data_IF_158519471546
#
_entry.id   IF_158519471546
#
_cell.length_a   1.000
_cell.length_b   1.000
_cell.length_c   1.000
_cell.angle_alpha   90.00
_cell.angle_beta   90.00
_cell.angle_gamma   90.00
#
_symmetry.space_group_name_H-M   'P 1'
#
loop_
_entity.id
_entity.type
_entity.pdbx_description
1 polymer ?
#
# COMPACT_ATOMS: atom_id res chain seq x y z
N UNK A 1 17.05 36.03 18.86
CA UNK A 1 17.36 34.73 18.06
C UNK A 1 17.03 33.67 19.16
N UNK A 2 15.57 32.92 19.24
CA UNK A 2 15.49 32.26 20.53
C UNK A 2 16.24 30.95 20.00
N UNK A 3 17.43 30.29 20.36
CA UNK A 3 17.65 29.14 20.14
C UNK A 3 16.51 27.80 20.93
N UNK A 4 16.16 27.73 20.82
CA UNK A 4 14.82 26.52 21.19
C UNK A 4 16.08 25.66 21.19
N UNK A 5 16.18 25.06 22.72
CA UNK A 5 17.01 24.31 23.36
C UNK A 5 15.79 23.03 23.06
N UNK A 6 16.16 22.04 21.90
CA UNK A 6 15.47 20.58 22.04
C UNK A 6 16.11 19.99 22.94
N UNK A 7 15.20 19.88 24.12
CA UNK A 7 15.41 18.78 25.45
C UNK A 7 15.20 17.53 24.70
N UNK A 8 16.25 17.06 24.27
CA UNK A 8 16.46 15.48 24.07
C UNK A 8 15.65 14.77 25.29
N UNK A 9 14.39 14.20 25.03
CA UNK A 9 13.80 13.15 25.48
C UNK A 9 14.69 11.56 26.49
N UNK A 10 14.35 11.70 27.13
CA UNK A 10 15.09 10.27 28.08
C UNK A 10 14.81 9.08 27.13
N UNK A 11 15.73 8.51 27.19
CA UNK A 11 15.42 6.98 26.48
C UNK A 11 14.49 6.01 27.47
N UNK A 12 13.42 5.87 27.12
CA UNK A 12 12.54 4.51 27.65
C UNK A 12 13.58 3.07 27.47
N UNK A 13 13.59 2.57 27.86
CA UNK A 13 14.17 0.87 27.54
C UNK A 13 13.43 -0.17 28.14
N UNK A 14 12.43 -0.67 27.26
CA UNK A 14 11.44 -1.69 27.04
C UNK A 14 11.66 -2.57 28.58
N UNK A 15 12.55 -2.91 28.60
CA UNK A 15 12.88 -4.11 29.91
C UNK A 15 12.44 -3.38 30.86
N UNK A 16 12.72 -2.09 31.12
CA UNK A 16 12.06 -1.40 32.57
C UNK A 16 10.69 -1.58 32.57
N UNK A 17 10.07 -1.56 31.58
CA UNK A 17 8.61 -1.64 31.47
C UNK A 17 8.20 -3.30 31.74
N UNK A 18 8.84 -3.85 31.59
CA UNK A 18 8.68 -5.31 32.20
C UNK A 18 8.31 -6.03 30.40
N UNK A 19 8.73 -5.97 29.44
CA UNK A 19 9.02 -5.97 28.02
C UNK A 19 10.57 -6.86 28.18
N UNK A 20 10.28 -8.02 28.43
CA UNK A 20 11.51 -9.49 28.81
C UNK A 20 10.94 -10.43 27.89
N UNK A 21 11.97 -11.33 26.61
CA UNK A 21 12.20 -12.46 26.16
C UNK A 21 11.24 -13.99 27.17
N UNK A 22 11.38 -13.80 27.70
CA UNK A 22 11.03 -14.97 28.88
C UNK A 22 9.28 -14.74 29.27
N UNK A 23 8.71 -13.76 28.56
CA UNK A 23 7.23 -13.63 29.18
C UNK A 23 6.08 -13.91 28.07
N UNK A 24 4.73 -14.16 28.58
CA UNK A 24 3.73 -14.80 27.86
C UNK A 24 3.63 -13.38 26.75
N UNK A 25 2.62 -13.87 25.87
CA UNK A 25 2.09 -12.73 25.02
C UNK A 25 1.50 -11.45 25.33
N UNK A 26 0.55 -11.94 26.42
CA UNK A 26 -0.05 -10.77 27.27
C UNK A 26 0.50 -9.65 27.90
N UNK A 27 1.37 -10.50 28.62
CA UNK A 27 2.27 -9.53 29.72
C UNK A 27 3.33 -8.77 28.80
N UNK A 28 4.04 -8.90 27.56
CA UNK A 28 4.61 -8.29 26.64
C UNK A 28 4.27 -7.46 25.91
N UNK A 29 2.96 -7.66 25.33
CA UNK A 29 2.01 -6.76 24.95
C UNK A 29 1.56 -5.76 25.25
N UNK A 30 1.11 -5.60 26.60
CA UNK A 30 0.86 -4.79 27.72
C UNK A 30 2.36 -3.80 28.41
N UNK A 31 3.24 -4.83 28.66
CA UNK A 31 4.42 -3.79 28.86
C UNK A 31 4.77 -2.97 27.52
N UNK A 32 5.33 -3.68 26.72
CA UNK A 32 5.25 -2.79 25.43
C UNK A 32 4.43 -1.76 25.10
N UNK A 33 3.33 -1.46 25.10
CA UNK A 33 2.14 -0.65 24.70
C UNK A 33 2.45 0.57 25.94
N UNK A 34 2.55 -0.08 27.39
CA UNK A 34 3.13 1.14 28.64
C UNK A 34 4.22 1.88 27.66
N UNK A 35 5.06 1.00 27.89
CA UNK A 35 6.21 1.93 27.32
C UNK A 35 6.19 3.03 25.77
N UNK A 36 5.21 2.83 25.15
CA UNK A 36 5.21 2.99 24.22
C UNK A 36 3.97 4.25 24.39
N UNK A 37 3.31 4.52 25.37
CA UNK A 37 2.19 5.48 25.51
C UNK A 37 3.15 6.71 25.93
N UNK A 38 2.77 7.67 25.10
CA UNK A 38 3.19 9.34 24.95
C UNK A 38 4.49 8.88 23.72
N UNK A 39 4.66 8.04 23.24
CA UNK A 39 5.59 8.34 22.18
C UNK A 39 7.06 8.19 23.07
N UNK A 40 8.49 8.96 22.20
CA UNK A 40 9.66 9.49 22.80
C UNK A 40 10.42 8.31 22.09
N UNK A 41 11.95 8.43 22.91
CA UNK A 41 12.85 7.30 22.18
C UNK A 41 12.87 5.97 23.25
N UNK A 42 12.43 4.86 22.46
CA UNK A 42 12.35 3.77 23.09
C UNK A 42 13.23 2.61 22.69
N UNK A 43 13.86 1.80 23.35
CA UNK A 43 14.63 0.92 22.98
C UNK A 43 14.45 -0.49 23.61
N UNK A 44 14.65 -1.65 22.47
CA UNK A 44 14.44 -3.01 22.85
C UNK A 44 16.20 -3.53 22.88
N UNK A 45 16.55 -3.92 23.73
CA UNK A 45 17.87 -4.05 24.09
C UNK A 45 18.43 -5.94 24.11
N UNK A 46 17.32 -6.19 24.52
CA UNK A 46 18.19 -7.94 24.92
C UNK A 46 17.67 -8.24 23.75
N UNK A 47 18.59 -9.35 23.20
CA UNK A 47 18.16 -10.15 22.07
C UNK A 47 17.15 -11.41 22.34
N UNK A 48 16.40 -11.95 21.70
CA UNK A 48 15.60 -12.76 22.26
C UNK A 48 14.34 -12.77 21.36
N UNK A 49 13.39 -13.81 21.56
CA UNK A 49 12.06 -13.84 21.13
C UNK A 49 11.09 -13.31 22.11
N UNK A 50 10.30 -12.28 21.71
CA UNK A 50 9.21 -11.44 22.59
C UNK A 50 7.76 -12.02 21.99
N UNK A 51 7.07 -12.93 22.53
CA UNK A 51 5.33 -12.85 21.94
C UNK A 51 4.27 -11.86 22.43
N UNK A 52 4.10 -11.91 21.43
CA UNK A 52 2.88 -10.14 21.37
C UNK A 52 1.61 -11.05 20.63
N UNK A 53 0.53 -10.66 21.64
CA UNK A 53 -0.84 -11.44 21.30
C UNK A 53 -1.68 -9.78 21.05
N UNK A 54 -1.54 -8.45 21.10
CA UNK A 54 -2.29 -7.60 21.03
C UNK A 54 -1.97 -6.47 19.93
N UNK A 55 -3.10 -5.17 19.37
CA UNK A 55 -2.28 -4.40 18.49
C UNK A 55 -1.47 -3.65 19.35
N UNK A 56 -0.56 -2.87 19.26
CA UNK A 56 0.66 -2.33 19.46
C UNK A 56 0.11 -1.00 18.81
N UNK A 57 -0.09 0.08 19.91
CA UNK A 57 -0.39 1.47 19.35
C UNK A 57 1.01 2.86 19.87
N UNK A 58 1.31 2.80 18.26
CA UNK A 58 2.24 4.21 18.23
C UNK A 58 1.68 5.72 18.33
N UNK A 59 2.41 6.10 19.19
CA UNK A 59 1.98 8.24 19.06
C UNK A 59 2.69 8.79 18.39
N UNK A 60 2.54 9.74 18.31
CA UNK A 60 3.38 10.84 17.13
C UNK A 60 4.87 10.81 18.20
N UNK A 61 5.32 11.13 17.42
CA UNK A 61 7.32 11.66 17.94
C UNK A 61 7.80 10.30 18.36
N UNK A 62 7.52 9.05 18.19
CA UNK A 62 7.66 7.76 19.12
C UNK A 62 8.94 7.57 17.70
N UNK A 63 10.22 7.07 18.97
CA UNK A 63 11.51 6.78 18.17
C UNK A 63 12.03 5.05 18.49
N UNK A 64 11.06 3.90 18.16
CA UNK A 64 11.44 2.87 18.66
C UNK A 64 12.44 2.04 17.94
N UNK A 65 13.49 1.79 18.57
CA UNK A 65 14.30 0.70 17.94
C UNK A 65 14.61 -0.59 18.45
N UNK A 66 14.76 -2.15 17.80
CA UNK A 66 14.96 -2.97 17.94
C UNK A 66 17.07 -3.51 17.71
N UNK A 67 17.16 -4.21 18.39
CA UNK A 67 18.61 -3.96 18.64
C UNK A 67 18.55 -5.62 17.90
N UNK A 68 19.61 -5.90 17.08
CA UNK A 68 20.15 -7.13 16.56
C UNK A 68 19.67 -8.20 17.55
N UNK A 69 19.32 -9.19 16.84
CA UNK A 69 18.43 -10.75 17.36
C UNK A 69 17.65 -10.08 18.60
N UNK A 70 16.95 -9.06 18.30
CA UNK A 70 15.56 -9.08 19.05
C UNK A 70 14.64 -9.86 18.11
N UNK A 71 13.45 -10.45 18.40
CA UNK A 71 12.55 -10.99 17.14
C UNK A 71 11.20 -10.63 17.95
N UNK A 72 10.06 -9.62 17.20
CA UNK A 72 8.86 -9.89 17.57
C UNK A 72 7.73 -11.24 17.18
N UNK A 73 7.57 -12.28 18.39
CA UNK A 73 6.90 -13.21 17.65
C UNK A 73 4.96 -13.42 17.97
N UNK A 74 4.32 -12.81 16.49
CA UNK A 74 2.92 -13.11 16.72
C UNK A 74 2.20 -14.15 17.77
N UNK A 75 1.34 -14.81 18.65
CA UNK A 75 1.03 -15.61 19.32
C UNK A 75 -0.29 -14.94 19.88
N UNK A 76 -1.00 -16.23 20.05
CA UNK A 76 -2.65 -16.30 20.21
C UNK A 76 -2.22 -15.81 22.01
N UNK A 77 -3.51 -14.66 22.62
CA UNK A 77 -3.16 -14.66 23.95
C UNK A 77 -4.34 -15.39 24.85
N UNK A 78 -4.12 -15.50 26.07
CA UNK A 78 -5.08 -16.69 26.79
C UNK A 78 -7.02 -16.71 26.57
N UNK A 79 -7.23 -15.46 25.55
CA UNK A 79 -8.45 -15.77 25.59
C UNK A 79 -8.74 -16.42 23.71
N UNK A 80 -7.92 -16.88 23.24
CA UNK A 80 -7.46 -17.31 21.68
C UNK A 80 -7.65 -16.03 20.88
N UNK A 81 -7.34 -15.13 20.90
CA UNK A 81 -7.23 -13.86 20.05
C UNK A 81 -5.59 -13.41 19.68
N UNK A 82 -5.51 -13.24 18.73
CA UNK A 82 -3.95 -12.75 17.94
C UNK A 82 -4.38 -11.20 18.39
N UNK A 83 -3.12 -10.29 17.60
CA UNK A 83 -3.14 -9.00 17.79
C UNK A 83 -3.63 -8.81 15.65
N UNK A 84 -4.53 -7.63 15.72
CA UNK A 84 -5.20 -7.58 14.42
C UNK A 84 -3.79 -7.10 13.74
N UNK A 85 -3.55 -5.92 14.18
CA UNK A 85 -1.66 -5.48 13.77
C UNK A 85 -1.23 -5.49 14.73
N UNK A 86 0.52 -5.51 14.23
CA UNK A 86 1.23 -5.79 15.00
C UNK A 86 1.57 -4.33 15.87
N UNK A 87 1.76 -3.33 14.65
CA UNK A 87 1.86 -1.91 14.89
C UNK A 87 0.67 -1.08 14.38
N UNK A 88 0.04 0.02 14.64
CA UNK A 88 -0.83 0.80 14.28
C UNK A 88 -0.10 1.96 14.53
N UNK A 89 -0.50 3.51 14.07
CA UNK A 89 -0.46 4.46 14.59
C UNK A 89 -1.65 5.09 15.48
N UNK A 90 -1.58 6.32 16.13
CA UNK A 90 -2.47 6.73 16.53
C UNK A 90 -3.09 7.33 16.06
N UNK A 91 -3.02 8.23 14.36
CA UNK A 91 -3.70 9.08 13.97
C UNK A 91 -4.94 7.75 13.07
N UNK A 92 -4.27 6.81 13.26
CA UNK A 92 -5.24 5.84 12.37
C UNK A 92 -6.75 6.08 13.30
N UNK A 93 -6.78 6.21 14.01
CA UNK A 93 -8.17 6.28 15.00
C UNK A 93 -8.64 7.68 15.55
N UNK A 94 -7.81 8.85 15.12
CA UNK A 94 -7.97 10.12 15.11
C UNK A 94 -8.20 10.61 13.75
N UNK A 95 -7.81 10.56 12.84
CA UNK A 95 -7.62 11.00 11.35
C UNK A 95 -6.85 12.11 11.49
N UNK A 96 -6.24 12.03 12.40
CA UNK A 96 -4.79 13.04 12.62
C UNK A 96 -3.47 12.84 12.44
N UNK A 97 -2.97 13.29 11.81
CA UNK A 97 -1.20 13.37 11.35
C UNK A 97 -0.64 13.14 12.64
N UNK A 98 0.32 11.87 13.05
CA UNK A 98 0.93 11.84 13.69
C UNK A 98 2.61 11.72 13.09
N UNK A 99 3.55 12.83 13.61
CA UNK A 99 4.74 13.32 13.13
C UNK A 99 5.67 12.69 13.49
N UNK A 100 6.76 12.43 13.16
CA UNK A 100 8.09 11.95 13.21
C UNK A 100 8.20 10.91 13.85
N UNK A 101 7.31 9.32 13.26
CA UNK A 101 7.62 8.04 14.30
C UNK A 101 8.70 7.70 12.93
N UNK A 102 9.56 6.66 14.22
CA UNK A 102 10.48 5.94 13.87
C UNK A 102 10.67 4.43 13.91
N UNK A 103 10.74 3.05 13.10
CA UNK A 103 10.64 2.55 14.01
C UNK A 103 12.23 1.78 13.21
N UNK A 104 13.03 1.03 13.78
CA UNK A 104 14.15 0.46 12.98
C UNK A 104 14.28 -0.60 13.80
N UNK A 105 15.38 -1.80 13.04
CA UNK A 105 15.29 -3.38 13.41
C UNK A 105 14.22 -4.12 13.75
N UNK A 106 13.08 -3.95 13.65
CA UNK A 106 11.85 -4.82 13.35
C UNK A 106 11.83 -6.44 12.78
N UNK A 107 12.52 -7.31 13.31
CA UNK A 107 12.26 -8.24 12.75
C UNK A 107 10.87 -8.66 13.30
N UNK A 108 9.82 -8.81 12.65
CA UNK A 108 8.49 -10.14 12.70
C UNK A 108 8.47 -11.31 12.40
N UNK A 109 7.93 -11.87 13.17
CA UNK A 109 7.77 -13.33 13.23
C UNK A 109 5.74 -13.74 13.25
N UNK A 110 5.36 -14.05 11.96
CA UNK A 110 4.18 -14.32 11.94
C UNK A 110 2.99 -15.40 12.69
N UNK A 111 3.90 -16.34 12.23
CA UNK A 111 3.65 -17.70 12.91
C UNK A 111 2.68 -18.04 12.14
N UNK A 112 2.01 -17.68 11.18
CA UNK A 112 0.97 -17.80 10.03
C UNK A 112 -0.60 -17.50 10.53
N UNK A 113 -0.06 -16.29 12.06
CA UNK A 113 -1.22 -15.60 12.22
C UNK A 113 -1.46 -14.04 11.60
N UNK A 114 -2.59 -14.12 10.87
CA UNK A 114 -2.61 -12.59 9.83
C UNK A 114 -3.78 -11.61 11.12
N UNK A 115 -4.91 -10.78 10.68
CA UNK A 115 -5.11 -9.85 11.19
C UNK A 115 -6.74 -10.27 11.35
N UNK A 116 -7.39 -11.51 10.77
CA UNK A 116 -8.22 -12.15 11.22
C UNK A 116 -7.88 -12.66 12.96
N UNK A 117 -7.23 -13.22 13.24
CA UNK A 117 -6.95 -13.22 14.19
C UNK A 117 -6.98 -12.72 16.02
N UNK A 118 -7.09 -11.44 15.27
CA UNK A 118 -7.44 -10.04 16.17
C UNK A 118 -8.86 -9.94 16.06
N UNK A 119 -9.47 -8.96 16.94
CA UNK A 119 -10.68 -8.33 17.73
C UNK A 119 -10.86 -7.29 16.61
N UNK A 120 -12.14 -6.86 16.36
CA UNK A 120 -12.39 -5.76 15.51
C UNK A 120 -11.38 -4.49 16.14
N UNK A 121 -10.70 -3.48 15.73
CA UNK A 121 -10.58 -2.13 15.75
C UNK A 121 -11.91 -0.93 15.30
N UNK A 122 -12.42 -0.48 16.21
CA UNK A 122 -13.10 0.53 15.91
C UNK A 122 -12.40 1.93 15.45
N UNK A 123 -11.94 2.14 13.73
CA UNK A 123 -11.20 2.93 13.15
C UNK A 123 -11.75 3.39 12.19
N UNK A 124 -12.32 4.78 12.09
CA UNK A 124 -13.13 5.11 11.44
C UNK A 124 -12.86 5.63 9.81
N UNK A 125 -13.78 5.14 9.42
CA UNK A 125 -14.05 4.93 7.38
C UNK A 125 -13.32 3.48 6.98
N UNK A 126 -12.42 2.84 8.02
CA UNK A 126 -11.69 1.94 8.04
C UNK A 126 -12.71 0.71 8.32
N UNK A 127 -12.58 -0.48 7.12
CA UNK A 127 -13.47 -1.43 7.35
C UNK A 127 -12.79 -2.58 7.05
N UNK A 128 -11.87 -3.45 7.88
CA UNK A 128 -11.08 -4.80 7.68
C UNK A 128 -10.19 -4.90 7.10
N UNK A 129 -9.18 -4.14 6.95
CA UNK A 129 -7.79 -3.92 6.92
C UNK A 129 -7.05 -4.72 6.83
N UNK A 130 -6.23 -5.18 6.29
CA UNK A 130 -5.88 -6.69 6.41
C UNK A 130 -3.64 -6.73 6.01
N UNK A 131 -3.63 -6.08 7.31
CA UNK A 131 -1.78 -5.70 7.15
C UNK A 131 -1.26 -6.28 8.77
N UNK A 132 -0.25 -6.46 8.63
CA UNK A 132 1.04 -6.99 10.00
C UNK A 132 1.48 -5.48 10.77
N UNK A 133 1.79 -4.38 9.35
CA UNK A 133 2.36 -3.01 10.23
C UNK A 133 1.40 -1.95 9.74
N UNK A 134 0.72 -1.33 10.42
CA UNK A 134 0.05 0.04 9.37
C UNK A 134 0.01 1.73 10.14
N UNK A 135 0.31 2.42 9.06
CA UNK A 135 0.91 3.63 9.07
C UNK A 135 -0.22 4.49 8.52
N UNK A 136 -1.32 5.14 8.94
CA UNK A 136 -2.51 5.92 8.64
C UNK A 136 -2.08 7.45 8.88
N UNK A 137 -2.52 8.45 8.07
CA UNK A 137 -2.72 9.87 8.53
C UNK A 137 -0.82 9.84 9.18
N UNK A 138 -0.30 9.63 8.69
CA UNK A 138 1.22 9.98 9.17
C UNK A 138 2.51 10.95 8.35
N UNK A 139 3.03 11.58 8.93
CA UNK A 139 3.96 12.89 7.90
C UNK A 139 5.37 11.92 9.05
N UNK A 140 6.58 12.38 8.23
CA UNK A 140 7.81 11.90 8.45
C UNK A 140 8.33 10.99 9.20
N UNK A 141 7.40 9.54 8.45
CA UNK A 141 7.64 8.05 8.83
C UNK A 141 8.59 7.49 8.58
N UNK A 142 9.58 6.63 9.38
CA UNK A 142 10.91 6.20 8.94
C UNK A 142 11.36 5.24 9.23
N UNK A 143 10.78 3.57 8.45
CA UNK A 143 10.89 2.60 8.75
C UNK A 143 13.00 1.83 8.46
N UNK A 144 13.46 0.99 8.94
CA UNK A 144 14.33 1.13 8.44
C UNK A 144 14.83 -0.22 9.35
N UNK A 145 15.54 -1.33 8.32
CA UNK A 145 15.60 -2.47 8.35
C UNK A 145 14.66 -3.40 9.64
N UNK A 146 13.94 -3.26 8.77
CA UNK A 146 12.41 -4.08 9.00
C UNK A 146 12.51 -5.90 8.10
N UNK A 147 12.58 -6.79 9.23
CA UNK A 147 12.49 -8.32 8.06
C UNK A 147 11.14 -8.93 8.93
N UNK A 148 10.56 -9.82 7.33
CA UNK A 148 9.19 -10.55 7.88
C UNK A 148 9.68 -11.50 6.91
N UNK A 149 9.59 -12.50 6.94
CA UNK A 149 10.19 -13.99 6.53
C UNK A 149 8.98 -14.49 6.42
N UNK A 150 7.83 -14.58 6.98
CA UNK A 150 6.54 -15.29 7.11
C UNK A 150 5.24 -15.12 6.90
N UNK A 151 5.42 -13.80 5.81
CA UNK A 151 3.92 -12.85 5.49
C UNK A 151 2.76 -14.29 5.03
N UNK A 152 1.80 -14.04 5.81
CA UNK A 152 1.10 -14.43 5.74
C UNK A 152 -0.22 -14.36 4.51
N UNK A 153 -1.25 -15.18 4.29
CA UNK A 153 -1.63 -15.03 2.59
C UNK A 153 -2.84 -14.08 2.55
N UNK A 154 -3.21 -13.56 3.81
CA UNK A 154 -4.13 -11.82 4.26
C UNK A 154 -3.56 -10.99 4.05
N UNK A 155 -2.77 -10.89 4.99
CA UNK A 155 -2.10 -9.27 4.92
C UNK A 155 -0.76 -8.62 4.50
N UNK A 156 -0.60 -7.47 4.09
CA UNK A 156 0.08 -7.18 3.47
C UNK A 156 1.13 -6.66 4.60
N UNK A 157 2.70 -6.59 4.36
CA UNK A 157 3.53 -6.68 5.39
C UNK A 157 3.52 -5.11 6.23
N UNK A 158 3.52 -4.47 5.25
CA UNK A 158 3.46 -3.07 5.63
C UNK A 158 2.28 -1.70 4.84
N UNK A 159 1.59 -1.38 5.48
CA UNK A 159 0.96 -0.60 4.83
C UNK A 159 0.95 0.82 5.58
N UNK A 160 0.85 1.66 3.81
CA UNK A 160 0.80 2.87 4.46
C UNK A 160 0.19 4.46 3.48
N UNK A 161 -0.69 5.15 4.20
CA UNK A 161 -2.23 5.93 3.39
C UNK A 161 -2.06 7.16 4.36
N UNK A 162 -2.76 7.84 3.33
CA UNK A 162 -2.55 9.39 3.65
C UNK A 162 -1.55 9.57 4.25
N UNK A 163 -0.68 10.38 3.71
CA UNK A 163 0.85 10.08 4.35
C UNK A 163 1.88 11.52 3.79
N UNK A 164 2.52 11.95 4.44
CA UNK A 164 3.27 13.09 3.79
C UNK A 164 5.09 12.41 4.26
N UNK A 165 5.78 12.58 3.15
CA UNK A 165 7.41 11.87 3.68
C UNK A 165 7.62 10.23 4.45
N UNK A 166 7.99 9.80 3.28
CA UNK A 166 7.76 8.51 4.05
C UNK A 166 8.88 7.49 4.07
N UNK A 167 10.51 7.04 4.20
CA UNK A 167 11.19 6.53 3.92
C UNK A 167 11.03 5.17 4.62
N UNK A 168 10.73 4.08 3.71
CA UNK A 168 11.03 2.57 3.93
C UNK A 168 12.95 2.10 3.22
N UNK A 169 13.49 1.52 4.25
CA UNK A 169 14.58 1.16 4.01
C UNK A 169 15.35 0.42 4.56
N UNK A 170 16.09 -0.81 3.90
CA UNK A 170 16.41 -2.04 4.47
C UNK A 170 15.53 -3.02 4.47
N UNK A 171 14.79 -3.09 3.89
CA UNK A 171 13.48 -4.09 4.22
C UNK A 171 13.74 -5.76 3.47
N UNK A 172 13.59 -6.83 4.45
CA UNK A 172 13.65 -7.74 3.45
C UNK A 172 12.21 -8.69 4.21
N UNK A 173 11.00 -8.87 3.09
CA UNK A 173 9.60 -9.44 3.09
C UNK A 173 9.52 -10.70 2.23
N UNK A 174 9.64 -11.95 2.58
CA UNK A 174 8.82 -13.15 2.21
C UNK A 174 7.96 -13.49 2.50
N UNK A 175 6.99 -14.22 1.75
CA UNK A 175 5.67 -14.41 2.14
C UNK A 175 4.67 -14.20 0.61
N UNK A 176 3.32 -13.97 1.35
CA UNK A 176 2.48 -14.73 0.25
C UNK A 176 1.72 -13.76 0.05
N UNK A 177 2.15 -12.06 0.08
CA UNK A 177 1.24 -11.67 -0.01
C UNK A 177 2.48 -9.85 -0.18
N UNK A 178 1.65 -8.47 -0.55
CA UNK A 178 1.99 -7.55 -0.75
C UNK A 178 3.12 -7.15 0.59
N UNK A 179 4.60 -6.49 0.00
CA UNK A 179 5.38 -6.00 0.73
C UNK A 179 5.46 -4.86 1.23
N UNK A 180 4.87 -3.82 0.85
CA UNK A 180 4.76 -2.47 1.11
C UNK A 180 3.86 -1.94 0.03
N UNK A 181 3.09 -1.75 0.63
CA UNK A 181 1.22 -1.26 0.38
C UNK A 181 1.08 0.46 0.56
N UNK A 182 1.00 1.21 -0.35
CA UNK A 182 0.43 2.60 -0.14
C UNK A 182 -0.45 2.55 -0.84
N UNK A 183 -1.31 3.56 -0.28
CA UNK A 183 -2.38 4.30 -0.26
C UNK A 183 -2.17 5.70 -0.88
N UNK A 184 -3.02 6.78 -0.50
CA UNK A 184 -3.05 8.27 -0.84
C UNK A 184 -1.83 8.75 -0.57
N UNK A 185 -1.05 10.00 -1.01
CA UNK A 185 -0.10 10.66 -0.10
C UNK A 185 1.40 10.87 -1.16
N UNK A 186 2.04 11.53 -0.43
CA UNK A 186 2.93 12.21 -1.00
C UNK A 186 4.59 11.98 -0.60
N UNK A 187 5.72 12.20 -1.67
CA UNK A 187 6.83 12.11 -1.13
C UNK A 187 7.20 10.61 0.00
N UNK A 188 7.67 9.38 -0.92
CA UNK A 188 7.97 8.43 -0.32
C UNK A 188 9.39 8.06 -1.03
N UNK A 189 10.18 7.18 -0.80
CA UNK A 189 11.50 6.67 -0.97
C UNK A 189 11.28 4.96 -0.14
N UNK A 190 11.50 4.10 -0.78
CA UNK A 190 11.39 2.54 -0.85
C UNK A 190 12.97 2.50 -1.17
N UNK A 191 14.01 1.81 -0.13
CA UNK A 191 14.91 1.50 -0.89
C UNK A 191 15.54 0.34 -0.54
N UNK A 192 16.86 -0.14 -0.70
CA UNK A 192 17.63 -1.58 -0.90
C UNK A 192 16.45 -2.64 0.16
N UNK A 193 15.45 -2.73 -1.02
CA UNK A 193 14.29 -3.87 -0.56
C UNK A 193 14.72 -4.86 -1.37
N UNK A 194 14.60 -6.17 -0.39
CA UNK A 194 14.59 -7.32 -0.88
C UNK A 194 13.47 -8.47 -1.07
N UNK A 195 13.24 -8.36 -1.80
CA UNK A 195 11.25 -9.46 -1.59
C UNK A 195 11.28 -10.41 -2.46
N UNK A 196 10.96 -11.73 -1.59
CA UNK A 196 10.42 -12.92 -2.38
C UNK A 196 8.92 -12.75 -2.26
N UNK A 197 8.16 -12.57 -2.58
CA UNK A 197 6.22 -12.41 -2.07
C UNK A 197 6.00 -13.22 -3.37
N UNK A 198 4.59 -13.85 -3.23
CA UNK A 198 4.09 -14.34 -3.91
C UNK A 198 3.27 -13.49 -4.94
N UNK A 199 2.57 -12.33 -4.37
CA UNK A 199 1.82 -11.03 -4.52
C UNK A 199 2.38 -9.77 -4.67
N UNK A 200 2.45 -8.53 -4.74
CA UNK A 200 3.05 -7.75 -5.01
C UNK A 200 4.34 -6.97 -3.90
N UNK A 201 5.79 -6.55 -4.38
CA UNK A 201 6.21 -6.31 -3.63
C UNK A 201 6.15 -5.19 -3.10
N UNK A 202 5.29 -4.18 -4.25
CA UNK A 202 5.32 -2.54 -4.08
C UNK A 202 3.75 -2.59 -4.84
N UNK A 203 3.16 -2.09 -3.82
CA UNK A 203 1.65 -1.69 -4.17
C UNK A 203 1.36 -0.30 -4.14
N UNK A 204 1.35 0.12 -5.43
CA UNK A 204 0.41 1.86 -5.13
C UNK A 204 -0.44 1.98 -5.96
N UNK A 205 -1.41 1.59 -4.70
CA UNK A 205 -3.26 1.84 -4.50
C UNK A 205 -4.09 3.07 -4.60
N UNK A 206 -3.51 3.55 -5.25
CA UNK A 206 -4.85 5.25 -5.37
C UNK A 206 -6.17 4.55 -5.16
N UNK A 207 -6.57 4.30 -5.26
CA UNK A 207 -7.84 2.97 -5.59
C UNK A 207 -7.40 2.08 -4.86
N UNK A 208 -8.09 1.84 -3.65
CA UNK A 208 -8.01 0.13 -3.08
C UNK A 208 -9.47 -0.03 -2.72
N UNK A 209 -9.83 -1.26 -2.23
CA UNK A 209 -11.16 -2.01 -1.96
C UNK A 209 -11.57 -1.31 -0.57
N UNK A 210 -12.67 -0.88 -0.38
CA UNK A 210 -13.11 -0.14 0.61
C UNK A 210 -12.28 -0.29 2.34
N UNK A 211 -12.02 -2.34 2.23
CA UNK A 211 -11.12 -2.56 3.32
C UNK A 211 -10.02 -2.57 3.55
N UNK A 212 -8.63 -1.76 2.49
CA UNK A 212 -7.58 -1.92 2.54
C UNK A 212 -6.96 -0.09 2.61
N UNK A 213 -7.62 1.08 2.13
CA UNK A 213 -7.28 2.24 2.15
C UNK A 213 -8.49 3.01 3.25
N UNK A 214 -7.93 4.03 3.85
CA UNK A 214 -8.84 4.75 4.30
C UNK A 214 -9.45 5.69 3.68
N UNK A 215 -8.72 5.99 2.74
CA UNK A 215 -8.61 7.46 1.67
C UNK A 215 -8.41 6.84 0.56
N UNK A 216 -8.80 7.83 -0.66
CA UNK A 216 -8.75 8.16 -2.32
C UNK A 216 -8.05 8.94 -2.49
N UNK A 217 -7.16 9.04 -3.10
CA UNK A 217 -6.65 10.11 -3.29
C UNK A 217 -5.41 9.55 -4.39
N UNK A 218 -4.30 10.40 -4.71
CA UNK A 218 -3.35 10.25 -5.62
C UNK A 218 -1.80 9.84 -4.70
N UNK A 219 -1.21 9.10 -5.34
CA UNK A 219 -0.22 9.15 -4.81
C UNK A 219 1.38 9.94 -6.00
N UNK A 220 2.14 10.18 -4.82
CA UNK A 220 3.04 11.38 -5.88
C UNK A 220 4.54 11.47 -5.00
N UNK A 221 5.34 11.83 -6.06
CA UNK A 221 6.88 12.10 -5.93
C UNK A 221 7.30 11.01 -5.17
N UNK A 222 7.55 9.35 -6.10
CA UNK A 222 7.79 8.72 -5.08
C UNK A 222 9.18 8.24 -5.75
N UNK A 223 10.32 7.56 -5.37
CA UNK A 223 11.68 6.74 -5.06
C UNK A 223 11.41 5.19 -4.96
N UNK A 224 11.63 4.60 -6.02
CA UNK A 224 11.84 2.86 -5.66
C UNK A 224 13.01 2.69 -5.80
N UNK A 225 14.04 2.50 -5.21
CA UNK A 225 15.48 2.33 -5.42
C UNK A 225 15.92 1.19 -4.62
N UNK A 226 17.06 0.58 -5.72
CA UNK A 226 18.32 -0.45 -5.23
C UNK A 226 17.49 -1.90 -4.44
N UNK A 227 16.19 -2.14 -5.28
CA UNK A 227 15.38 -3.39 -5.18
C UNK A 227 15.55 -4.15 -5.85
N UNK A 228 15.54 -5.60 -5.17
CA UNK A 228 15.38 -7.08 -5.84
C UNK A 228 14.03 -7.76 -5.34
N UNK A 229 13.71 -8.17 -6.51
CA UNK A 229 12.71 -9.19 -6.55
C UNK A 229 13.15 -10.20 -6.87
N UNK A 230 13.05 -11.41 -5.58
CA UNK A 230 14.03 -12.45 -5.83
C UNK A 230 13.09 -13.64 -6.36
N UNK A 231 13.92 -14.49 -7.28
CA UNK A 231 13.17 -15.64 -7.53
C UNK A 231 12.63 -16.54 -6.92
N UNK A 232 11.58 -17.27 -7.11
CA UNK A 232 10.67 -17.84 -5.97
C UNK A 232 10.25 -19.42 -6.90
N UNK A 233 10.67 -20.04 -7.54
CA UNK A 233 10.36 -21.56 -8.15
C UNK A 233 9.49 -21.91 -7.60
N UNK A 234 9.23 -21.89 -6.08
CA UNK A 234 8.29 -22.92 -5.65
C UNK A 234 6.62 -22.87 -5.34
N UNK A 235 6.46 -21.27 -5.17
CA UNK A 235 5.65 -20.52 -5.33
C UNK A 235 5.04 -20.19 -6.55
N UNK A 236 5.44 -20.25 -7.69
CA UNK A 236 4.89 -19.62 -8.84
C UNK A 236 4.90 -18.43 -9.43
N UNK A 237 4.38 -17.64 -10.07
CA UNK A 237 4.10 -16.19 -10.44
C UNK A 237 2.72 -16.12 -10.46
N UNK A 238 2.26 -15.01 -9.18
CA UNK A 238 1.42 -14.19 -9.41
C UNK A 238 1.66 -12.79 -8.47
N UNK A 239 0.75 -11.88 -8.75
CA UNK A 239 0.86 -10.26 -8.85
C UNK A 239 1.91 -9.97 -9.41
N UNK A 240 2.91 -8.45 -9.49
CA UNK A 240 3.71 -7.74 -10.25
C UNK A 240 4.97 -7.64 -9.09
N UNK A 241 5.83 -6.68 -10.09
CA UNK A 241 6.91 -6.23 -9.07
C UNK A 241 6.21 -4.95 -8.25
N UNK A 242 5.69 -4.41 -9.21
CA UNK A 242 5.01 -3.47 -8.86
C UNK A 242 3.78 -2.70 -9.31
N UNK A 243 2.60 -2.99 -8.58
CA UNK A 243 0.82 -2.66 -8.79
C UNK A 243 1.05 -1.30 -8.74
N UNK A 244 -0.10 -0.33 -9.88
CA UNK A 244 0.10 0.88 -9.82
C UNK A 244 -1.37 1.02 -10.33
N UNK A 245 -2.26 1.18 -9.44
CA UNK A 245 -3.68 1.19 -9.67
C UNK A 245 -4.32 3.10 -9.26
N UNK A 246 -5.24 2.98 -10.47
CA UNK A 246 -5.81 4.04 -10.46
C UNK A 246 -7.59 4.08 -10.21
N UNK A 247 -8.27 5.20 -10.25
CA UNK A 247 -9.06 5.06 -10.13
C UNK A 247 -9.84 6.56 -10.67
N UNK A 248 -11.36 5.96 -10.42
CA UNK A 248 -12.29 7.16 -11.26
C UNK A 248 -13.85 7.48 -10.79
N UNK A 249 -14.40 8.32 -10.00
CA UNK A 249 -16.04 8.31 -9.59
C UNK A 249 -16.67 9.74 -9.84
N UNK A 250 -18.08 9.51 -9.94
CA UNK A 250 -18.51 10.57 -10.00
C UNK A 250 -19.58 11.00 -8.77
N UNK A 251 -19.57 12.45 -8.85
CA UNK A 251 -20.67 12.88 -8.03
C UNK A 251 -22.48 11.91 -8.02
N UNK A 252 -22.91 11.47 -7.03
CA UNK A 252 -23.93 11.25 -6.93
C UNK A 252 -25.28 11.68 -7.50
N UNK A 253 -25.73 10.81 -8.29
CA UNK A 253 -26.97 10.68 -8.91
C UNK A 253 -27.79 9.70 -8.60
N UNK A 254 -29.39 9.93 -8.71
CA UNK A 254 -30.82 9.38 -8.32
C UNK A 254 -30.59 8.42 -9.81
N UNK A 255 -30.78 7.13 -9.20
CA UNK A 255 -30.94 6.08 -10.53
C UNK A 255 -29.48 5.18 -10.93
N UNK A 256 -28.23 5.57 -10.26
CA UNK A 256 -26.80 5.51 -10.34
C UNK A 256 -27.39 3.88 -10.06
N UNK A 257 -26.03 2.97 -11.35
CA UNK A 257 -25.97 2.14 -11.13
C UNK A 257 -24.71 1.35 -10.16
N UNK A 258 -24.91 0.96 -8.85
CA UNK A 258 -23.86 0.70 -7.85
C UNK A 258 -23.45 -0.93 -7.59
N UNK A 259 -22.53 -1.03 -7.59
CA UNK A 259 -21.60 -2.26 -7.29
C UNK A 259 -22.11 -2.85 -5.65
N UNK A 260 -22.22 -3.66 -5.31
CA UNK A 260 -22.19 -4.32 -3.58
C UNK A 260 -21.28 -3.99 -3.28
N UNK A 261 -20.01 -3.69 -3.56
CA UNK A 261 -18.71 -3.06 -2.93
C UNK A 261 -17.83 -2.52 -4.04
N UNK A 262 -17.26 -1.72 -3.95
CA UNK A 262 -15.60 -1.08 -4.28
C UNK A 262 -16.22 0.38 -5.25
N UNK A 263 -17.14 0.57 -5.34
CA UNK A 263 -18.06 2.00 -6.31
C UNK A 263 -17.91 3.20 -4.91
N UNK A 264 -17.45 4.12 -6.07
CA UNK A 264 -17.26 5.49 -5.09
C UNK A 264 -18.21 6.63 -5.47
N UNK A 265 -18.75 7.34 -4.59
CA UNK A 265 -18.94 8.54 -4.87
C UNK A 265 -19.29 9.82 -4.02
N UNK A 266 -19.10 10.75 -4.63
CA UNK A 266 -19.15 11.97 -4.12
C UNK A 266 -20.60 12.31 -3.68
N UNK A 267 -20.62 12.80 -2.52
CA UNK A 267 -21.91 13.56 -1.97
C UNK A 267 -21.82 14.64 -0.99
N UNK A 268 -22.16 15.82 -1.46
CA UNK A 268 -22.27 16.96 0.35
C UNK A 268 -21.02 17.28 0.63
N UNK A 269 -20.13 16.73 -0.67
CA UNK A 269 -18.54 17.14 0.00
C UNK A 269 -18.22 15.88 0.86
N UNK A 270 -18.25 14.65 0.81
CA UNK A 270 -17.99 13.57 0.90
C UNK A 270 -18.02 12.48 0.21
N UNK A 271 -16.75 11.46 0.31
CA UNK A 271 -16.87 10.37 -0.41
C UNK A 271 -16.98 9.07 0.16
N UNK A 272 -18.32 8.48 -0.21
CA UNK A 272 -19.29 7.56 0.29
C UNK A 272 -18.55 5.97 -0.61
N UNK A 273 -18.18 4.78 0.13
CA UNK A 273 -17.77 3.70 -0.74
C UNK A 273 -18.76 3.15 -0.21
N UNK A 274 -19.27 1.99 -1.33
CA UNK A 274 -20.25 0.68 -1.12
C UNK A 274 -19.37 -0.20 -0.80
N UNK A 275 -19.49 -1.09 0.40
CA UNK A 275 -19.53 -1.44 1.72
C UNK A 275 -20.57 -3.36 1.94
N UNK A 276 -20.85 -3.68 0.98
CA UNK A 276 -21.51 -4.55 0.65
C UNK A 276 -20.82 -6.11 0.78
N UNK A 277 -21.35 -7.25 0.13
CA UNK A 277 -21.41 -8.39 0.27
C UNK A 277 -20.34 -8.05 -1.17
N UNK A 278 -18.87 -8.94 -1.32
CA UNK A 278 -17.81 -9.28 -2.27
C UNK A 278 -18.07 -10.22 -3.11
N UNK A 279 -19.95 -10.45 -3.57
CA UNK A 279 -20.33 -10.30 -4.75
C UNK A 279 -21.29 -9.60 -5.20
N UNK A 280 -20.78 -8.88 -6.83
CA UNK A 280 -21.05 -8.33 -7.67
C UNK A 280 -22.67 -8.57 -8.00
N UNK A 281 -23.11 -7.25 -6.92
CA UNK A 281 -24.82 -7.47 -7.32
C UNK A 281 -24.70 -5.86 -7.48
N UNK A 282 -25.36 -5.84 -8.25
CA UNK A 282 -25.43 -3.62 -8.97
C UNK A 282 -27.08 -3.48 -8.25
N UNK A 283 -26.91 -2.46 -7.60
CA UNK A 283 -28.28 -1.66 -6.89
C UNK A 283 -28.23 -0.33 -8.23
N UNK A 284 -30.13 -0.40 -7.98
CA UNK A 284 -29.87 1.09 -8.49
C UNK A 284 -30.11 1.96 -7.52
N UNK A 285 -29.26 3.22 -7.46
CA UNK A 285 -29.49 4.43 -6.23
C UNK A 285 -30.75 4.86 -6.03
N UNK A 286 -31.52 4.57 -5.30
CA UNK A 286 -32.55 5.74 -4.63
C UNK A 286 -32.33 6.63 -3.54
N UNK A 287 -31.61 6.27 -2.57
CA UNK A 287 -31.41 7.00 -1.51
C UNK A 287 -29.77 7.65 -1.42
N UNK A 288 -29.89 8.83 -1.07
CA UNK A 288 -29.17 9.88 -1.39
C UNK A 288 -28.05 9.29 0.31
N UNK A 289 -26.79 8.83 -0.05
CA UNK A 289 -26.42 9.01 1.00
C UNK A 289 -25.94 10.57 1.98
N UNK A 290 -26.15 10.40 3.31
CA UNK A 290 -25.87 11.75 4.17
C UNK A 290 -25.29 11.86 5.73
N UNK A 291 -25.10 10.42 6.11
CA UNK A 291 -24.36 10.36 7.08
C UNK A 291 -22.69 10.90 7.36
N UNK A 292 -22.66 10.79 8.44
CA UNK A 292 -21.26 12.38 8.72
C UNK A 292 -20.12 11.14 9.07
N UNK A 293 -20.59 9.94 9.60
CA UNK A 293 -19.54 8.72 10.31
C UNK A 293 -19.99 7.61 9.76
N UNK A 294 -19.18 6.17 9.83
CA UNK A 294 -19.36 4.71 9.76
C UNK A 294 -20.08 4.40 8.42
N UNK A 295 -20.87 3.49 9.01
CA UNK A 295 -21.34 2.17 7.68
C UNK A 295 -23.03 2.48 8.12
N UNK A 296 -23.52 2.84 7.21
CA UNK A 296 -24.84 2.82 7.34
C UNK A 296 -25.99 1.81 5.89
N UNK A 297 -26.91 1.05 6.22
CA UNK A 297 -27.51 0.28 4.73
C UNK A 297 -28.71 1.01 4.44
N UNK A 298 -28.94 1.81 3.77
CA UNK A 298 -29.60 2.53 3.01
C UNK A 298 -31.14 1.68 2.52
N UNK A 299 -32.23 2.18 2.48
CA UNK A 299 -33.55 1.23 1.93
C UNK A 299 -33.42 0.70 0.57
N UNK A 300 -32.53 1.32 -0.41
CA UNK A 300 -32.25 0.15 -1.51
C UNK A 300 -31.16 -1.04 -1.66
N UNK A 301 -30.87 -1.34 -0.48
CA UNK A 301 -30.09 -2.14 -0.09
C UNK A 301 -28.39 -2.04 -0.22
N UNK A 302 -28.08 -0.67 -0.78
CA UNK A 302 -26.79 0.06 -0.45
C UNK A 302 -26.32 0.01 0.36
N UNK A 303 -25.44 -0.21 0.91
CA UNK A 303 -24.41 -0.16 2.11
C UNK A 303 -23.23 0.92 2.05
N UNK A 304 -23.49 2.02 2.29
CA UNK A 304 -22.61 2.93 2.32
C UNK A 304 -21.45 3.46 3.39
N UNK A 305 -19.74 3.48 3.22
CA UNK A 305 -19.27 3.93 4.33
C UNK A 305 -18.85 5.60 3.96
N UNK A 306 -19.17 6.14 5.04
CA UNK A 306 -18.53 7.34 4.55
C UNK A 306 -16.81 7.66 4.85
N UNK A 307 -16.01 7.81 3.90
CA UNK A 307 -14.63 7.50 3.50
C UNK A 307 -14.13 8.62 3.93
N UNK A 308 -14.62 9.71 3.85
CA UNK A 308 -13.49 10.56 4.17
C UNK A 308 -14.15 12.55 3.51
N UNK A 309 -14.65 13.63 4.53
CA UNK A 309 -14.95 14.63 4.44
C UNK A 309 -13.93 15.69 4.08
N UNK A 310 -12.25 15.80 3.39
CA UNK A 310 -11.22 16.13 3.19
C UNK A 310 -10.71 15.54 1.86
N UNK A 311 -10.22 16.52 1.46
CA UNK A 311 -9.00 15.98 0.28
C UNK A 311 -10.13 14.93 -0.76
N UNK A 312 -11.35 16.25 -1.14
CA UNK A 312 -12.05 15.64 -1.94
C UNK A 312 -11.85 15.86 -3.39
N UNK A 313 -11.82 14.47 -4.16
CA UNK A 313 -11.35 14.32 -5.49
C UNK A 313 -12.52 13.01 -6.71
N UNK A 314 -12.45 13.33 -7.66
CA UNK A 314 -13.05 12.75 -8.64
C UNK A 314 -12.64 11.64 -9.38
N UNK A 315 -11.28 11.86 -9.01
CA UNK A 315 -10.42 10.91 -9.89
C UNK A 315 -8.88 10.88 -8.88
N UNK A 316 -7.81 9.33 -8.98
CA UNK A 316 -6.83 8.99 -8.95
C UNK A 316 -6.08 8.35 -9.27
N UNK A 317 -4.70 8.26 -8.87
CA UNK A 317 -3.33 7.71 -9.76
C UNK A 317 -2.17 7.86 -9.08
N UNK A 318 -0.98 7.61 -9.85
CA UNK A 318 -0.06 7.51 -9.65
C UNK A 318 0.65 8.76 -10.40
N UNK A 319 1.52 9.47 -9.93
CA UNK A 319 2.82 10.54 -10.69
C UNK A 319 3.67 11.37 -10.00
N UNK A 320 5.04 11.38 -11.10
CA UNK A 320 5.97 11.49 -10.50
C UNK A 320 6.71 10.55 -9.52
N UNK A 321 6.49 9.06 -10.20
CA UNK A 321 7.82 7.68 -10.02
C UNK A 321 8.59 7.36 -10.44
N UNK A 322 9.75 7.39 -9.46
CA UNK A 322 11.02 6.35 -10.21
C UNK A 322 11.32 5.12 -9.83
N UNK A 323 11.75 4.35 -10.76
CA UNK A 323 12.11 3.34 -10.44
C UNK A 323 13.52 2.75 -10.65
N UNK A 324 14.01 3.08 -9.77
CA UNK A 324 15.83 2.93 -10.40
C UNK A 324 16.26 1.83 -9.62
N UNK A 325 17.71 1.51 -10.54
CA UNK A 325 18.17 -0.07 -9.74
C UNK A 325 17.41 -1.10 -9.24
N UNK A 326 16.41 -1.35 -10.31
CA UNK A 326 16.28 -2.91 -9.92
C UNK A 326 15.75 -4.04 -10.44
N UNK A 327 16.48 -4.96 -9.65
CA UNK A 327 16.74 -6.44 -10.32
C UNK A 327 15.53 -7.19 -10.12
N UNK A 328 14.90 -7.36 -10.95
CA UNK A 328 13.87 -8.42 -11.62
C UNK A 328 14.15 -10.17 -11.82
N UNK A 329 14.16 -11.03 -10.57
CA UNK A 329 14.61 -12.03 -11.04
C UNK A 329 14.00 -13.29 -10.68
N UNK A 330 12.53 -12.53 -10.11
CA UNK A 330 11.50 -13.43 -10.11
C UNK A 330 10.58 -13.80 -11.26
N UNK A 331 10.32 -14.64 -11.51
CA UNK A 331 9.23 -15.06 -12.87
C UNK A 331 8.01 -14.65 -12.86
N UNK A 332 7.74 -13.51 -13.46
CA UNK A 332 6.69 -13.29 -13.47
C UNK A 332 5.93 -13.07 -15.33
N UNK A 333 4.64 -13.12 -15.24
CA UNK A 333 3.98 -12.50 -16.50
C UNK A 333 3.96 -11.13 -16.96
N UNK A 334 3.88 -10.39 -15.96
CA UNK A 334 3.96 -8.74 -16.30
C UNK A 334 4.79 -8.27 -14.69
N UNK A 335 5.53 -7.10 -14.70
CA UNK A 335 6.58 -6.90 -14.22
C UNK A 335 6.01 -6.01 -13.30
N UNK A 336 5.48 -4.91 -14.19
CA UNK A 336 4.57 -3.67 -13.81
C UNK A 336 3.62 -3.65 -14.74
N UNK A 337 2.29 -3.08 -13.60
CA UNK A 337 0.90 -3.09 -14.27
C UNK A 337 0.54 -1.82 -13.77
N UNK A 338 0.16 -1.14 -14.63
CA UNK A 338 -0.75 0.04 -14.47
C UNK A 338 -2.55 -0.03 -15.00
N UNK A 339 -3.60 -0.20 -13.85
CA UNK A 339 -4.68 -1.03 -14.16
C UNK A 339 -5.65 -0.26 -13.01
N UNK A 340 -7.02 -0.19 -13.62
CA UNK A 340 -7.97 -0.43 -12.89
C UNK A 340 -8.19 -1.80 -12.47
N UNK A 341 -8.46 -1.70 -11.29
CA UNK A 341 -9.41 -3.11 -10.42
C UNK A 341 -10.61 -3.09 -10.67
N UNK A 342 -11.09 -4.66 -11.25
CA UNK A 342 -12.71 -4.19 -11.90
C UNK A 342 -13.02 -5.84 -11.69
N UNK A 343 -12.31 -6.63 -10.20
CA UNK A 343 -13.05 -7.85 -9.96
C UNK A 343 -14.39 -7.96 -8.64
N UNK A 344 -14.42 -8.66 -8.29
CA UNK A 344 -15.86 -8.74 -7.07
C UNK A 344 -14.85 -8.43 -5.87
N UNK A 345 -14.48 -7.25 -5.58
CA UNK A 345 -13.99 -6.44 -4.71
C UNK A 345 -14.38 -4.81 -4.52
N UNK A 346 -13.69 -4.84 -6.01
CA UNK A 346 -13.61 -3.07 -6.19
C UNK A 346 -14.08 -2.97 -8.03
N UNK A 347 -14.64 -1.77 -8.14
CA UNK A 347 -14.95 -1.05 -9.50
C UNK A 347 -14.15 0.26 -9.11
N UNK A 348 -12.64 0.47 -9.74
CA UNK A 348 -11.40 1.48 -9.59
C UNK A 348 -12.58 2.50 -10.80
N UNK A 349 -13.01 2.54 -10.98
CA UNK A 349 -13.70 3.63 -12.46
C UNK A 349 -15.16 3.38 -13.06
N UNK A 350 -15.52 4.42 -12.51
CA UNK A 350 -16.84 4.46 -12.69
C UNK A 350 -17.22 4.79 -14.40
N UNK A 351 -18.33 4.48 -14.48
CA UNK A 351 -18.72 4.72 -16.08
C UNK A 351 -18.78 6.15 -16.30
N UNK A 352 -17.93 6.86 -17.36
CA UNK A 352 -17.87 8.23 -18.00
C UNK A 352 -17.67 9.33 -16.54
N UNK A 353 -17.03 8.83 -15.40
CA UNK A 353 -16.26 9.39 -14.82
C UNK A 353 -14.79 10.02 -15.26
N UNK A 354 -14.41 10.91 -14.48
CA UNK A 354 -12.72 11.44 -14.73
C UNK A 354 -11.88 10.70 -14.80
N UNK A 355 -11.37 10.86 -15.69
CA UNK A 355 -10.39 9.60 -16.50
C UNK A 355 -8.97 10.59 -15.40
N UNK A 356 -8.57 9.40 -15.00
CA UNK A 356 -7.17 9.59 -14.33
C UNK A 356 -6.10 9.75 -15.23
N UNK A 357 -5.45 10.52 -15.98
CA UNK A 357 -4.30 10.48 -16.52
C UNK A 357 -2.89 10.52 -15.17
N UNK A 358 -2.16 9.05 -15.40
CA UNK A 358 -0.99 8.80 -14.50
C UNK A 358 -0.03 9.59 -15.50
N UNK A 359 1.07 10.06 -14.82
CA UNK A 359 2.29 10.31 -15.20
C UNK A 359 3.44 10.17 -14.77
N UNK A 360 4.50 10.66 -15.16
CA UNK A 360 6.05 10.71 -15.62
C UNK A 360 6.30 9.44 -14.57
N UNK A 361 5.89 8.71 -15.35
CA UNK A 361 6.91 6.98 -14.71
C UNK A 361 8.09 6.95 -15.27
N UNK A 362 8.88 6.59 -14.09
CA UNK A 362 10.18 6.08 -15.27
C UNK A 362 10.67 5.22 -14.37
N UNK A 363 11.16 4.88 -15.31
CA UNK A 363 12.23 3.26 -15.23
C UNK A 363 13.74 3.65 -15.32
N UNK A 364 14.56 3.74 -14.59
CA UNK A 364 15.64 3.93 -14.90
C UNK A 364 16.94 2.57 -14.27
N UNK A 365 17.80 2.18 -15.05
CA UNK A 365 18.47 0.99 -14.96
C UNK A 365 17.78 -0.29 -14.16
N UNK A 366 16.72 -0.73 -14.75
CA UNK A 366 16.49 -2.17 -14.65
C UNK A 366 16.58 -3.03 -15.29
N UNK A 367 17.21 -3.87 -14.30
CA UNK A 367 17.30 -5.49 -15.10
C UNK A 367 16.47 -6.47 -14.58
N UNK A 368 16.52 -6.88 -16.10
CA UNK A 368 15.55 -8.58 -16.04
C UNK A 368 16.68 -9.39 -16.23
N UNK A 369 16.80 -10.71 -15.02
CA UNK A 369 17.32 -11.70 -14.85
C UNK A 369 16.68 -13.02 -15.44
N UNK A 370 14.86 -12.92 -15.35
CA UNK A 370 14.40 -14.27 -16.12
C UNK A 370 13.97 -14.13 -16.86
N UNK A 371 13.79 -14.74 -18.03
CA UNK A 371 12.15 -14.41 -19.09
C UNK A 371 10.71 -13.87 -18.07
N UNK A 372 10.63 -12.28 -18.43
CA UNK A 372 9.84 -11.75 -18.49
C UNK A 372 8.74 -11.08 -19.11
N UNK A 373 8.11 -11.49 -20.00
CA UNK A 373 7.41 -11.33 -21.62
C UNK A 373 6.71 -9.85 -21.35
N UNK A 374 6.48 -9.43 -20.50
CA UNK A 374 5.84 -8.05 -20.34
C UNK A 374 6.51 -7.28 -19.01
N UNK A 375 7.16 -6.25 -19.38
CA UNK A 375 7.94 -5.76 -18.53
C UNK A 375 7.05 -4.43 -18.22
N UNK A 376 6.46 -3.81 -18.76
CA UNK A 376 5.44 -2.80 -18.12
C UNK A 376 3.88 -2.73 -19.15
N UNK A 377 2.87 -3.45 -18.67
CA UNK A 377 1.33 -3.58 -18.84
C UNK A 377 0.93 -1.93 -18.16
N UNK A 378 0.48 -1.08 -19.28
CA UNK A 378 -0.65 -0.05 -19.19
C UNK A 378 -2.26 -0.69 -19.69
N UNK A 379 -3.01 -0.35 -18.37
CA UNK A 379 -4.67 -0.52 -19.24
C UNK A 379 -5.29 1.00 -18.90
N UNK A 380 -4.67 1.75 -17.72
CA UNK A 380 -4.83 3.25 -17.67
C UNK A 380 -4.30 4.39 -18.93
N UNK A 381 -4.96 5.31 -18.44
CA UNK A 381 -4.23 6.76 -19.39
C UNK A 381 -3.12 6.65 -18.94
N UNK A 382 -2.06 6.86 -18.84
CA UNK A 382 -0.80 7.61 -18.73
C UNK A 382 -0.27 8.42 -19.88
N UNK A 383 0.37 9.79 -19.75
CA UNK A 383 0.72 10.37 -20.19
C UNK A 383 2.43 10.64 -20.79
N UNK A 384 3.25 9.84 -20.32
CA UNK A 384 4.26 9.29 -20.25
C UNK A 384 4.98 8.30 -19.65
N UNK A 385 5.55 6.72 -20.29
CA UNK A 385 6.84 6.60 -20.01
C UNK A 385 7.75 6.69 -20.03
N UNK A 386 9.39 6.78 -19.18
CA UNK A 386 10.38 7.03 -19.93
C UNK A 386 11.28 5.42 -19.25
N UNK A 387 11.60 5.02 -19.99
CA UNK A 387 12.92 4.16 -19.63
C UNK A 387 14.27 4.19 -20.31
N UNK A 388 15.01 4.15 -18.93
CA UNK A 388 16.48 4.18 -19.47
C UNK A 388 17.69 3.47 -18.68
N UNK A 389 18.88 3.84 -19.64
CA UNK A 389 19.67 2.86 -19.03
C UNK A 389 19.44 1.56 -18.47
N UNK A 390 18.67 0.47 -19.72
CA UNK A 390 17.92 -0.79 -18.67
C UNK A 390 18.49 -1.41 -19.63
N UNK A 391 18.12 -2.52 -19.21
CA UNK A 391 18.50 -4.40 -20.13
C UNK A 391 17.20 -4.99 -19.50
N UNK A 392 16.45 -5.39 -20.74
CA UNK A 392 15.26 -5.89 -20.18
C UNK A 392 15.00 -7.05 -21.28
N UNK A 393 15.86 -7.72 -21.91
CA UNK A 393 15.74 -9.17 -22.86
C UNK A 393 15.13 -8.81 -24.06
N UNK A 394 14.03 -9.85 -23.72
CA UNK A 394 12.70 -9.71 -24.70
C UNK A 394 11.48 -9.21 -24.58
N UNK A 395 11.59 -8.72 -23.10
CA UNK A 395 10.26 -7.97 -22.73
C UNK A 395 9.73 -6.83 -23.04
N UNK A 396 8.83 -6.50 -23.22
CA UNK A 396 7.72 -5.46 -24.20
C UNK A 396 7.15 -4.67 -22.99
N UNK A 397 6.58 -3.77 -23.76
CA UNK A 397 5.80 -2.75 -22.99
C UNK A 397 4.32 -2.63 -23.99
N UNK A 398 3.55 -3.01 -23.44
CA UNK A 398 1.90 -3.28 -23.62
C UNK A 398 1.41 -2.26 -23.05
N UNK A 399 0.44 -1.22 -24.34
CA UNK A 399 -0.36 0.04 -24.06
C UNK A 399 -1.43 -0.67 -24.36
N UNK A 400 -2.40 -1.44 -23.39
CA UNK A 400 -4.06 -1.71 -23.72
C UNK A 400 -5.16 -0.79 -23.32
N UNK A 401 -6.30 -1.28 -23.45
CA UNK A 401 -7.22 -0.34 -23.53
C UNK A 401 -7.83 -0.87 -22.13
N UNK A 402 -8.60 -0.17 -21.14
CA UNK A 402 -9.09 -0.93 -20.16
C UNK A 402 -9.71 -2.03 -20.68
N UNK A 403 -10.77 -2.76 -20.00
CA UNK A 403 -11.69 -3.77 -19.66
C UNK A 403 -12.51 -3.19 -18.95
N UNK A 404 -13.73 -3.17 -19.63
CA UNK A 404 -15.03 -2.79 -18.72
C UNK A 404 -15.25 -1.46 -17.86
N UNK A 405 -14.81 0.10 -18.85
CA UNK A 405 -14.67 1.14 -18.85
C UNK A 405 -15.22 2.41 -19.35
N UNK A 406 -16.14 1.87 -20.04
CA UNK A 406 -17.35 3.06 -20.85
C UNK A 406 -16.81 4.58 -20.59
N UNK A 407 -16.60 5.32 -21.88
CA UNK A 407 -16.07 6.49 -21.50
C UNK A 407 -14.60 6.80 -21.67
N UNK A 408 -13.84 5.63 -21.62
CA UNK A 408 -12.26 6.36 -21.49
C UNK A 408 -11.99 6.51 -22.69
N UNK A 409 -11.69 7.70 -22.53
CA UNK A 409 -10.55 7.89 -23.99
C UNK A 409 -9.04 8.47 -23.21
N UNK A 410 -8.49 7.93 -24.71
CA UNK A 410 -6.54 7.88 -24.19
C UNK A 410 -5.95 9.02 -25.27
N UNK A 411 -5.29 9.26 -24.69
CA UNK A 411 -4.50 10.37 -25.07
C UNK A 411 -3.41 10.08 -25.64
N UNK A 412 -2.34 10.50 -26.54
CA UNK A 412 -1.21 10.07 -27.38
C UNK A 412 -0.32 9.79 -25.81
N UNK A 413 0.28 8.45 -25.89
CA UNK A 413 1.07 8.06 -24.66
C UNK A 413 2.23 8.30 -24.85
N UNK A 414 3.10 9.17 -24.54
CA UNK A 414 5.02 9.23 -24.39
C UNK A 414 5.28 8.18 -24.09
N UNK A 415 6.21 7.42 -25.28
CA UNK A 415 7.36 6.40 -24.61
C UNK A 415 8.68 7.03 -25.02
N UNK A 416 9.41 7.07 -23.98
CA UNK A 416 10.57 7.53 -24.19
C UNK A 416 11.53 7.12 -23.87
N UNK A 417 12.65 6.14 -24.71
CA UNK A 417 13.75 5.20 -24.80
C UNK A 417 15.09 5.25 -24.60
N UNK A 418 16.21 5.00 -23.34
CA UNK A 418 17.13 6.06 -23.74
C UNK A 418 18.18 4.92 -23.20
N UNK A 419 19.23 4.48 -24.04
CA UNK A 419 20.14 3.85 -23.88
C UNK A 419 19.70 2.42 -23.11
N UNK A 420 18.67 1.66 -24.13
CA UNK A 420 17.73 0.45 -23.60
C UNK A 420 18.26 -0.74 -24.55
N UNK A 421 19.09 -1.81 -23.34
CA UNK A 421 19.16 -2.92 -24.49
C UNK A 421 18.31 -4.11 -24.56
N UNK A 422 17.72 -3.93 -25.52
CA UNK A 422 16.35 -5.24 -25.57
C UNK A 422 16.93 -6.05 -27.37
N UNK A 423 16.09 -7.31 -26.97
CA UNK A 423 16.41 -7.97 -27.93
C UNK A 423 15.88 -7.51 -29.54
N UNK A 424 14.37 -7.40 -29.40
CA UNK A 424 13.42 -6.86 -29.75
C UNK A 424 12.81 -5.34 -30.22
N UNK A 425 13.98 -4.39 -30.44
CA UNK A 425 13.58 -2.73 -30.49
C UNK A 425 12.45 -2.17 -31.62
N UNK A 426 12.37 -3.00 -32.57
CA UNK A 426 11.11 -2.52 -33.60
C UNK A 426 9.51 -2.93 -33.14
N UNK A 427 9.52 -3.81 -32.25
CA UNK A 427 8.28 -4.18 -31.47
C UNK A 427 8.17 -4.19 -30.10
N UNK A 428 8.96 -3.46 -29.53
CA UNK A 428 9.22 -3.20 -27.81
C UNK A 428 8.35 -2.74 -27.48
N UNK A 429 7.59 -1.70 -28.16
CA UNK A 429 6.16 -1.31 -27.68
C UNK A 429 5.12 -1.50 -28.30
N UNK A 430 3.86 -2.31 -27.59
CA UNK A 430 3.23 -2.77 -28.74
C UNK A 430 1.64 -2.36 -27.71
N UNK A 431 0.59 -1.37 -29.06
CA UNK A 431 -0.36 -0.91 -28.49
C UNK A 431 -1.38 -0.76 -29.65
N UNK A 432 -2.51 -1.68 -29.21
CA UNK A 432 -3.49 -2.11 -29.90
C UNK A 432 -5.11 -1.16 -29.86
N UNK A 433 -4.67 -0.23 -30.64
CA UNK A 433 -6.41 0.15 -30.24
C UNK A 433 -6.12 1.93 -29.20
N UNK A 434 -4.84 2.24 -28.80
CA UNK A 434 -4.37 3.61 -28.29
C UNK A 434 -3.02 4.04 -29.35
N UNK A 435 -3.49 5.25 -29.02
CA UNK A 435 -2.37 6.36 -29.22
C UNK A 435 -1.29 6.39 -28.38
N UNK A 436 0.16 6.23 -29.21
CA UNK A 436 1.48 6.54 -28.67
C UNK A 436 2.24 7.25 -29.69
N UNK A 437 2.96 7.39 -29.08
CA UNK A 437 4.77 8.09 -29.89
C UNK A 437 5.75 7.44 -28.73
N UNK A 438 6.92 6.62 -30.33
CA UNK A 438 8.01 6.26 -29.32
C UNK A 438 9.37 7.71 -29.50
N UNK A 439 10.05 7.43 -28.35
CA UNK A 439 11.49 8.12 -28.82
C UNK A 439 11.94 7.94 -28.27
N UNK A 440 13.27 8.21 -29.20
CA UNK A 440 14.53 7.04 -29.29
C UNK A 440 15.59 8.38 -28.82
N UNK A 441 16.90 8.51 -27.92
CA UNK A 441 17.83 9.14 -27.40
C UNK A 441 18.75 8.07 -27.48
#
# INVERSE_FOLDING_TARGET
MLVAVVACSPVKYADSYGFLPGNDALANSEALQKCLDGGGRIRVRKAGIYPVCRTLVLDAGTDLSFKEGVVLSKELGPDGSGARFTFINRGAFTREYDEGIRVSGLHLQCNGLDSRSGGELDIPGIVGLSCQVAFFYVKDLYIDRFTLLDLPPHDFAIQICTFENVTVENVHVEGMKDAVHFGPGRGFVVRHGIFKTYDDPIALNAHDYTTSNPELGWIEDGLIEDCTDLDDPENGTTGFFARILAGGWRDWETGMKIQSSGDAVVCDGRIYRSNGPKVRTEYVSAFRPSHTEGTVTYPDGITWTMSQDRNICHSCGVRNVVFRDIRLLKKRQVALCLHFDHDQYSRSYYPYAEIPVQGNIVFEKVYVGNDIPVLIQSRTPVDSIILRDSRIGSSEIRLLKAIDAPGMEYDTTLVRLERVECANPDSLVRSPGRPFKVMLR
#
